data_IF_507006110432
#
_entry.id   IF_507006110432
#
_cell.length_a   1.000
_cell.length_b   1.000
_cell.length_c   1.000
_cell.angle_alpha   90.00
_cell.angle_beta   90.00
_cell.angle_gamma   90.00
#
_symmetry.space_group_name_H-M   'P 1'
#
loop_
_entity.id
_entity.type
_entity.pdbx_description
1 polymer ?
#
# COMPACT_ATOMS: atom_id res chain seq x y z
N UNK A 1 -1.94 23.58 6.72
CA UNK A 1 -2.07 21.95 6.73
C UNK A 1 -0.33 21.59 7.20
N UNK A 2 -0.41 20.83 7.96
CA UNK A 2 0.59 19.83 8.83
C UNK A 2 0.85 18.39 8.25
N UNK A 3 2.26 18.40 7.81
CA UNK A 3 2.38 16.59 7.32
C UNK A 3 3.46 16.29 8.22
N UNK A 4 2.80 15.12 8.74
CA UNK A 4 3.47 14.39 9.70
C UNK A 4 3.73 12.55 9.55
N UNK A 5 5.17 12.59 9.11
CA UNK A 5 5.20 11.05 8.55
C UNK A 5 5.19 9.93 9.85
N UNK A 6 4.48 8.62 9.80
CA UNK A 6 4.57 7.82 10.81
C UNK A 6 5.54 7.18 10.97
N UNK A 7 5.90 6.82 12.16
CA UNK A 7 7.21 6.20 12.24
C UNK A 7 6.83 5.10 11.50
N UNK A 8 6.51 4.19 11.41
CA UNK A 8 6.30 2.54 10.48
C UNK A 8 4.65 2.51 10.15
N UNK A 9 4.54 1.76 9.41
CA UNK A 9 3.39 0.87 9.00
C UNK A 9 2.70 2.39 8.71
N UNK A 10 1.67 2.14 7.90
CA UNK A 10 0.37 3.02 8.09
C UNK A 10 -0.50 3.93 8.91
N UNK A 11 -0.92 5.16 8.85
CA UNK A 11 -1.37 5.86 9.85
C UNK A 11 -2.95 5.66 10.39
N UNK A 12 -3.20 4.20 10.26
CA UNK A 12 -4.44 3.79 10.59
C UNK A 12 -4.82 3.75 11.96
N UNK A 13 -3.82 3.55 13.04
CA UNK A 13 -3.98 3.55 14.73
C UNK A 13 -4.04 5.37 15.32
N UNK A 14 -3.07 6.32 14.10
CA UNK A 14 -3.27 7.71 14.83
C UNK A 14 -4.32 8.43 14.44
N UNK A 15 -4.63 7.96 13.08
CA UNK A 15 -6.26 8.67 12.60
C UNK A 15 -7.64 8.00 13.64
N UNK A 16 -7.07 6.89 14.10
CA UNK A 16 -8.11 6.27 14.96
C UNK A 16 -8.34 7.08 16.46
N UNK A 17 -6.89 7.81 16.86
CA UNK A 17 -6.72 8.06 17.69
C UNK A 17 -7.13 9.72 17.87
N UNK A 18 -7.74 10.01 16.71
CA UNK A 18 -7.81 11.58 16.89
C UNK A 18 -6.32 12.19 16.62
N UNK A 19 -5.17 11.85 16.33
CA UNK A 19 -4.45 12.20 16.25
C UNK A 19 -3.90 13.00 15.15
N UNK A 20 -4.08 13.00 13.51
CA UNK A 20 -4.71 13.67 12.96
C UNK A 20 -6.11 13.45 11.85
N UNK A 21 -6.41 14.34 11.26
CA UNK A 21 -7.85 14.45 10.35
C UNK A 21 -7.60 13.36 9.01
N UNK A 22 -6.08 13.08 8.38
CA UNK A 22 -6.53 12.09 7.25
C UNK A 22 -4.80 11.47 7.42
N UNK A 23 -4.80 10.19 6.59
CA UNK A 23 -3.53 9.72 6.82
C UNK A 23 -3.77 8.74 5.94
N UNK A 24 -2.38 8.39 5.25
CA UNK A 24 -2.31 7.34 4.15
C UNK A 24 -2.46 5.51 4.87
N UNK A 25 -2.52 4.70 4.46
CA UNK A 25 -2.59 3.47 5.02
C UNK A 25 -2.82 2.54 4.28
N UNK A 26 -3.27 1.14 4.40
CA UNK A 26 -3.31 -0.06 3.12
C UNK A 26 -5.06 -0.76 3.71
N UNK A 27 -5.27 -1.06 2.51
CA UNK A 27 -6.61 -2.14 2.62
C UNK A 27 -6.73 -3.10 3.58
N UNK A 28 -5.27 -3.66 3.66
CA UNK A 28 -5.33 -4.50 4.98
C UNK A 28 -5.25 -4.36 6.33
N UNK A 29 -4.64 -3.26 6.04
CA UNK A 29 -5.10 -2.16 7.80
C UNK A 29 -6.07 -2.01 8.17
N UNK A 30 -6.73 -0.96 7.60
CA UNK A 30 -7.94 -0.69 7.22
C UNK A 30 -9.44 -1.98 7.32
N UNK A 31 -9.06 -3.17 6.82
CA UNK A 31 -9.71 -4.36 6.94
C UNK A 31 -9.58 -5.04 8.20
N UNK A 32 -8.29 -4.87 8.88
CA UNK A 32 -8.16 -5.51 10.44
C UNK A 32 -8.58 -4.49 10.66
N UNK A 33 -8.89 -2.98 11.34
CA UNK A 33 -9.21 -2.56 11.64
C UNK A 33 -10.70 -2.62 12.27
N UNK A 34 -11.28 -2.25 10.59
CA UNK A 34 -12.66 -2.43 11.34
C UNK A 34 -13.42 -3.75 11.29
N UNK A 35 -12.22 -4.87 11.05
CA UNK A 35 -13.06 -5.97 11.90
C UNK A 35 -12.97 -6.11 13.17
N UNK A 36 -12.32 -5.26 13.90
CA UNK A 36 -11.75 -4.88 15.35
C UNK A 36 -12.62 -3.73 16.11
N UNK A 37 -13.88 -3.21 15.38
CA UNK A 37 -14.38 -2.08 15.75
C UNK A 37 -13.86 -1.05 15.75
N UNK A 38 -12.82 -0.33 15.16
CA UNK A 38 -12.17 0.92 14.99
C UNK A 38 -12.40 1.59 14.06
N UNK A 39 -13.18 2.80 14.00
CA UNK A 39 -13.73 3.17 13.46
C UNK A 39 -13.23 4.13 12.31
N UNK A 40 -12.72 4.10 11.44
CA UNK A 40 -11.94 4.24 10.16
C UNK A 40 -12.49 4.09 8.66
N UNK A 41 -12.35 4.73 7.79
CA UNK A 41 -12.53 4.87 6.52
C UNK A 41 -11.73 4.94 5.53
N UNK A 42 -11.46 4.01 4.80
CA UNK A 42 -10.98 4.74 3.21
C UNK A 42 -12.10 5.80 2.27
N UNK A 43 -11.43 6.50 2.09
CA UNK A 43 -11.81 7.92 1.15
C UNK A 43 -11.35 7.92 0.07
N UNK A 44 -10.45 7.12 -0.24
CA UNK A 44 -9.64 6.94 -2.21
C UNK A 44 -8.64 5.86 -2.58
N UNK A 45 -8.36 4.92 -2.77
CA UNK A 45 -7.42 4.54 -3.57
C UNK A 45 -5.99 5.40 -4.36
N UNK A 46 -5.17 5.51 -3.70
CA UNK A 46 -4.22 6.29 -4.30
C UNK A 46 -3.86 5.62 -5.11
N UNK A 47 -3.41 4.37 -5.48
CA UNK A 47 -2.97 4.00 -6.57
C UNK A 47 -4.28 2.69 -7.14
N UNK A 48 -4.54 2.44 -7.74
CA UNK A 48 -5.69 1.32 -8.79
C UNK A 48 -5.39 -0.07 -8.18
N UNK A 49 -4.24 -0.65 -8.92
CA UNK A 49 -4.06 -1.68 -9.11
C UNK A 49 -2.81 -1.95 -7.95
N UNK A 50 -3.10 -3.07 -7.49
CA UNK A 50 -1.81 -3.57 -6.27
C UNK A 50 -0.53 -3.71 -7.38
N UNK A 51 0.61 -2.85 -6.83
CA UNK A 51 1.69 -2.43 -7.25
C UNK A 51 3.03 -2.80 -6.36
N UNK A 52 2.46 -3.86 -5.49
CA UNK A 52 3.24 -4.16 -4.31
C UNK A 52 3.61 -5.75 -4.46
N UNK A 53 4.66 -6.42 -3.86
CA UNK A 53 5.16 -7.78 -4.33
C UNK A 53 6.24 -8.22 -2.82
N UNK A 54 6.58 -9.02 -3.38
CA UNK A 54 8.11 -9.68 -2.63
C UNK A 54 9.47 -9.31 -3.49
N UNK A 55 10.28 -8.45 -3.36
CA UNK A 55 11.31 -8.82 -4.18
C UNK A 55 12.47 -9.34 -3.24
N UNK A 56 13.55 -9.79 -3.85
CA UNK A 56 14.98 -9.74 -3.29
C UNK A 56 16.34 -10.07 -4.72
N UNK A 57 17.17 -9.62 -4.65
CA UNK A 57 18.01 -9.61 -5.55
C UNK A 57 18.36 -10.96 -6.26
N UNK A 58 18.77 -10.47 -7.69
CA UNK A 58 18.46 -11.87 -8.69
C UNK A 58 18.85 -13.06 -8.56
N UNK A 59 20.37 -12.68 -8.07
CA UNK A 59 21.11 -13.36 -7.76
C UNK A 59 21.03 -14.59 -6.33
N UNK A 60 19.53 -14.23 -5.96
CA UNK A 60 19.15 -15.19 -4.70
C UNK A 60 18.20 -16.59 -5.81
N UNK A 61 18.19 -15.86 -6.52
CA UNK A 61 17.10 -16.79 -7.28
C UNK A 61 15.64 -16.83 -6.36
N UNK A 62 15.24 -16.30 -5.68
CA UNK A 62 13.61 -16.36 -5.10
C UNK A 62 12.70 -16.00 -5.97
N UNK A 63 12.23 -16.91 -6.98
CA UNK A 63 11.27 -16.28 -7.99
C UNK A 63 10.01 -16.23 -7.82
N UNK A 64 9.52 -17.38 -6.76
CA UNK A 64 8.22 -18.10 -6.34
C UNK A 64 8.11 -18.11 -4.50
N UNK A 65 6.82 -18.14 -4.05
CA UNK A 65 6.68 -18.38 -2.61
C UNK A 65 7.47 -19.30 -2.33
N UNK A 66 7.33 -20.67 -2.89
CA UNK A 66 8.10 -21.70 -2.62
C UNK A 66 9.51 -22.00 -2.66
N UNK A 67 10.15 -20.94 -3.24
CA UNK A 67 11.75 -20.64 -2.88
C UNK A 67 11.74 -19.72 -1.65
N UNK A 68 11.11 -19.33 -0.48
CA UNK A 68 10.62 -18.37 0.45
C UNK A 68 11.26 -19.83 1.84
N UNK A 69 11.17 -21.34 1.44
CA UNK A 69 11.50 -21.60 2.72
C UNK A 69 13.21 -21.46 2.73
N UNK A 70 13.52 -21.50 4.05
CA UNK A 70 14.95 -21.61 4.52
C UNK A 70 15.78 -19.93 3.99
N UNK A 71 14.80 -18.82 3.77
CA UNK A 71 14.87 -17.69 3.70
C UNK A 71 14.99 -16.56 4.95
N UNK A 72 15.38 -15.83 5.01
CA UNK A 72 14.83 -14.52 5.76
C UNK A 72 14.26 -13.65 4.89
N UNK A 73 13.25 -13.68 5.52
CA UNK A 73 11.83 -12.46 5.26
C UNK A 73 12.04 -10.66 5.70
N UNK A 74 12.59 -9.58 5.12
CA UNK A 74 12.47 -8.27 6.42
C UNK A 74 11.33 -7.82 6.37
N UNK A 75 10.71 -7.49 7.29
CA UNK A 75 9.42 -7.03 7.84
C UNK A 75 9.14 -5.62 8.39
N UNK A 76 7.94 -5.38 8.76
CA UNK A 76 7.80 -4.52 9.33
C UNK A 76 6.98 -4.61 11.11
N UNK A 77 7.03 -6.35 10.92
CA UNK A 77 6.20 -6.79 11.97
C UNK A 77 4.90 -7.09 12.04
N UNK A 78 3.95 -6.43 11.03
CA UNK A 78 2.93 -6.71 11.35
C UNK A 78 1.88 -8.19 11.03
N UNK A 79 1.11 -8.39 11.31
CA UNK A 79 0.15 -9.76 11.47
C UNK A 79 -0.44 -9.83 10.05
N UNK A 80 -0.26 -8.93 8.76
CA UNK A 80 -0.72 -9.19 7.59
C UNK A 80 0.69 -9.81 7.18
N UNK A 81 1.65 -9.55 6.96
CA UNK A 81 2.82 -10.03 6.23
C UNK A 81 3.40 -11.25 6.68
N UNK A 82 3.20 -11.96 7.78
CA UNK A 82 3.12 -13.28 8.15
C UNK A 82 1.88 -13.91 7.30
N UNK A 83 0.63 -13.65 7.33
CA UNK A 83 -0.31 -14.79 6.90
C UNK A 83 -0.24 -14.09 5.00
N UNK A 84 0.10 -13.61 4.93
CA UNK A 84 0.43 -13.12 3.36
C UNK A 84 1.14 -14.00 2.79
N UNK A 85 2.59 -14.31 3.33
CA UNK A 85 3.37 -14.79 3.16
C UNK A 85 3.07 -16.77 3.59
N UNK A 86 2.34 -16.87 4.75
CA UNK A 86 1.84 -18.30 4.90
C UNK A 86 0.50 -18.50 3.78
N UNK A 87 -0.29 -17.49 3.37
CA UNK A 87 -1.26 -17.95 2.19
C UNK A 87 -0.80 -18.44 0.70
N UNK A 88 0.53 -17.25 0.83
CA UNK A 88 0.82 -17.38 -0.95
C UNK A 88 1.92 -19.42 -0.57
N UNK A 89 2.86 -19.45 0.10
CA UNK A 89 3.51 -20.45 0.68
C UNK A 89 2.43 -21.78 0.51
N UNK A 90 1.23 -22.01 1.34
CA UNK A 90 0.44 -22.56 1.20
C UNK A 90 -0.15 -23.39 -0.17
N UNK A 91 -0.66 -22.33 -1.19
CA UNK A 91 -0.67 -22.36 -2.46
C UNK A 91 0.24 -22.99 -3.11
N UNK A 92 1.90 -22.93 -2.73
CA UNK A 92 2.85 -23.79 -3.49
C UNK A 92 3.18 -25.40 -2.38
N UNK A 93 2.19 -25.46 -1.75
CA UNK A 93 2.81 -26.49 -0.89
C UNK A 93 4.20 -26.11 -0.22
N UNK A 94 4.26 -24.81 0.19
CA UNK A 94 5.87 -25.07 0.86
C UNK A 94 5.80 -24.45 2.53
N UNK A 95 6.51 -24.99 3.62
CA UNK A 95 6.17 -24.61 4.60
C UNK A 95 6.93 -23.50 5.14
N UNK A 96 6.40 -22.67 5.38
CA UNK A 96 6.07 -21.30 6.12
C UNK A 96 6.96 -21.32 7.89
N UNK A 97 7.13 -22.25 8.10
CA UNK A 97 8.12 -22.76 9.37
C UNK A 97 9.38 -22.86 8.69
N UNK A 98 9.66 -22.71 7.58
CA UNK A 98 11.20 -22.84 7.19
C UNK A 98 11.78 -21.21 6.51
N UNK A 99 10.77 -20.26 7.31
CA UNK A 99 10.84 -18.77 6.89
C UNK A 99 11.40 -18.23 8.08
N UNK A 100 12.45 -17.48 7.97
CA UNK A 100 13.11 -16.14 9.40
C UNK A 100 12.48 -15.29 9.24
N UNK A 101 11.79 -14.93 10.13
CA UNK A 101 10.93 -13.34 10.06
C UNK A 101 11.71 -12.78 10.81
N UNK A 102 12.36 -11.51 10.09
CA UNK A 102 12.90 -10.66 10.56
C UNK A 102 12.55 -9.00 10.28
N UNK A 103 12.26 -8.35 12.00
CA UNK A 103 11.76 -7.37 12.16
C UNK A 103 12.94 -6.33 11.58
N UNK A 104 12.62 -4.96 10.28
CA UNK A 104 13.64 -3.89 9.52
C UNK A 104 12.91 -2.72 10.30
N UNK A 105 11.88 -2.70 10.26
CA UNK A 105 11.46 -1.84 10.51
C UNK A 105 11.21 -0.65 9.12
N UNK A 106 11.21 0.23 9.03
CA UNK A 106 11.89 1.17 7.83
C UNK A 106 13.12 1.35 7.40
N UNK A 107 13.83 0.40 7.80
CA UNK A 107 15.33 0.33 7.04
C UNK A 107 15.15 0.09 5.17
N UNK A 108 16.24 0.66 4.70
CA UNK A 108 16.37 0.57 3.51
C UNK A 108 16.18 -0.73 3.00
N UNK A 109 15.87 -1.00 2.01
CA UNK A 109 15.68 -1.97 1.28
C UNK A 109 17.05 -2.98 0.95
N UNK A 110 17.81 -2.10 0.30
CA UNK A 110 19.29 -2.12 -0.74
C UNK A 110 20.66 -3.14 0.43
N UNK A 111 20.52 -2.33 1.50
CA UNK A 111 20.63 -2.12 2.59
C UNK A 111 20.80 -3.65 3.07
N UNK A 112 19.60 -3.75 3.83
CA UNK A 112 18.72 -5.15 4.27
C UNK A 112 19.05 -6.26 3.65
N UNK A 113 19.01 -6.34 2.47
CA UNK A 113 19.08 -7.51 1.29
C UNK A 113 20.61 -7.95 1.27
N UNK A 114 21.66 -7.12 1.81
CA UNK A 114 22.93 -7.58 1.64
C UNK A 114 23.72 -7.72 2.84
N UNK A 115 22.96 -7.50 3.83
CA UNK A 115 23.35 -7.77 4.98
C UNK A 115 22.71 -8.83 6.22
N UNK A 116 21.06 -8.52 6.02
CA UNK A 116 20.26 -9.06 7.48
C UNK A 116 19.41 -10.56 6.35
N UNK A 117 18.66 -9.85 5.60
CA UNK A 117 17.25 -10.44 5.01
C UNK A 117 18.27 -11.12 3.55
N UNK A 118 16.71 -11.60 3.16
CA UNK A 118 16.83 -12.74 1.47
C UNK A 118 15.91 -11.71 0.92
N UNK A 119 15.01 -11.52 1.29
CA UNK A 119 13.89 -10.58 0.33
C UNK A 119 12.77 -9.43 1.31
N UNK A 120 12.13 -8.71 1.03
CA UNK A 120 11.17 -7.73 1.54
C UNK A 120 9.26 -7.82 0.73
N UNK A 121 8.87 -7.43 1.57
CA UNK A 121 7.87 -6.59 0.76
C UNK A 121 8.18 -4.90 0.04
N UNK A 122 7.79 -4.94 -1.12
CA UNK A 122 7.85 -3.25 -1.81
C UNK A 122 7.26 -3.25 -2.54
N UNK A 123 6.75 -1.52 -3.00
CA UNK A 123 6.46 -0.95 -3.63
C UNK A 123 7.13 -1.19 -5.10
N UNK A 124 7.02 -1.61 -6.76
CA UNK A 124 7.48 -1.56 -7.70
C UNK A 124 7.96 -0.31 -8.33
N UNK A 125 7.44 0.80 -7.68
CA UNK A 125 6.86 2.06 -8.44
C UNK A 125 7.54 3.01 -7.20
N UNK A 126 8.66 2.56 -6.16
CA UNK A 126 9.48 2.96 -5.40
C UNK A 126 11.07 2.27 -5.55
N UNK A 127 11.04 1.19 -4.79
CA UNK A 127 12.08 0.31 -4.71
C UNK A 127 12.49 -0.54 -6.00
N UNK A 128 11.27 -1.09 -6.53
CA UNK A 128 11.80 -1.19 -7.95
C UNK A 128 12.65 -0.43 -9.20
N UNK A 129 11.72 0.28 -9.03
CA UNK A 129 12.37 1.78 -9.94
C UNK A 129 13.87 2.38 -9.37
N UNK A 130 14.42 2.11 -8.53
CA UNK A 130 15.52 2.45 -7.48
C UNK A 130 16.48 1.89 -7.82
N UNK A 131 16.09 0.31 -8.12
CA UNK A 131 16.80 -1.20 -8.34
C UNK A 131 17.24 -0.70 -10.28
N UNK A 132 16.22 -0.50 -10.80
CA UNK A 132 16.73 -0.43 -11.99
C UNK A 132 17.85 0.90 -12.37
N UNK A 133 17.51 2.30 -11.82
CA UNK A 133 18.00 2.94 -11.99
C UNK A 133 20.05 2.93 -11.45
N UNK A 134 19.62 2.07 -10.39
CA UNK A 134 21.38 1.45 -9.73
C UNK A 134 21.72 0.43 -10.48
N UNK A 135 21.10 -0.39 -11.27
CA UNK A 135 21.36 -1.92 -12.28
C UNK A 135 21.93 -2.98 -11.46
N UNK A 136 20.90 -2.62 -10.41
CA UNK A 136 20.44 -3.95 -9.39
C UNK A 136 19.40 -4.67 -9.41
N UNK A 137 19.17 -5.45 -10.46
CA UNK A 137 18.36 -6.57 -10.58
C UNK A 137 17.20 -7.58 -9.68
N UNK A 138 16.39 -7.68 -9.77
CA UNK A 138 15.33 -8.41 -8.95
C UNK A 138 14.41 -9.20 -9.40
N UNK A 139 14.57 -10.44 -8.66
CA UNK A 139 13.66 -10.97 -8.47
C UNK A 139 12.10 -10.45 -7.79
N UNK A 140 11.14 -10.31 -8.72
CA UNK A 140 10.19 -9.56 -7.96
C UNK A 140 8.72 -10.72 -8.48
N UNK A 141 8.22 -10.78 -7.08
CA UNK A 141 6.90 -11.76 -7.08
C UNK A 141 5.81 -11.07 -6.50
N UNK A 142 4.86 -10.50 -7.71
CA UNK A 142 3.34 -9.04 -7.45
C UNK A 142 2.80 -10.48 -6.71
N UNK A 143 1.91 -9.84 -5.89
CA UNK A 143 0.77 -10.50 -5.38
C UNK A 143 -0.56 -10.51 -6.04
N UNK A 144 -0.84 -9.70 -6.80
CA UNK A 144 -1.95 -9.95 -7.73
C UNK A 144 -1.70 -10.79 -8.42
N UNK A 145 -1.18 -11.50 -9.00
CA UNK A 145 -0.80 -13.08 -9.83
C UNK A 145 -0.97 -13.92 -9.49
N UNK A 146 -0.74 -14.29 -8.31
CA UNK A 146 -1.31 -15.17 -6.80
C UNK A 146 -3.04 -15.94 -6.71
N UNK A 147 -3.37 -14.04 -6.82
CA UNK A 147 -4.92 -15.03 -6.24
C UNK A 147 -5.67 -13.05 -6.57
N UNK A 148 -6.64 -13.45 -7.77
CA UNK A 148 -7.35 -12.40 -7.83
C UNK A 148 -7.99 -11.29 -6.58
N UNK A 149 -8.04 -11.76 -5.37
CA UNK A 149 -8.38 -10.84 -4.15
C UNK A 149 -6.85 -10.18 -4.00
N UNK A 150 -6.22 -10.10 -4.19
CA UNK A 150 -4.36 -10.09 -3.99
C UNK A 150 -4.03 -8.79 -4.47
N UNK A 151 -5.06 -7.85 -6.06
CA UNK A 151 -5.39 -6.51 -6.64
C UNK A 151 -6.14 -5.88 -5.71
N UNK A 152 -5.58 -5.99 -4.74
CA UNK A 152 -6.32 -4.81 -3.62
C UNK A 152 -5.92 -3.34 -3.72
N UNK A 153 -6.44 -2.54 -2.65
CA UNK A 153 -6.10 -1.10 -2.67
C UNK A 153 -4.80 -0.90 -2.07
N UNK A 154 -3.66 -0.39 -2.59
CA UNK A 154 -2.55 -0.03 -1.73
C UNK A 154 -1.71 0.74 -2.11
N UNK A 155 -1.79 2.07 -1.67
CA UNK A 155 -2.09 2.19 -0.13
C UNK A 155 -3.68 3.14 -0.35
N UNK A 156 -4.05 3.48 0.57
CA UNK A 156 -5.46 3.99 0.54
C UNK A 156 -5.46 5.45 1.66
N UNK A 157 -6.21 6.38 1.09
CA UNK A 157 -6.40 7.27 1.63
C UNK A 157 -7.11 7.12 3.06
N UNK A 158 -7.19 7.67 4.28
CA UNK A 158 -7.96 7.38 5.23
C UNK A 158 -8.63 8.46 6.24
N UNK A 159 -9.76 8.48 6.47
CA UNK A 159 -9.82 9.34 7.87
C UNK A 159 -10.60 8.31 8.86
N UNK A 160 -11.09 9.21 10.35
CA UNK A 160 -12.02 8.68 10.94
C UNK A 160 -13.37 8.70 10.96
N UNK A 161 -14.53 8.15 11.52
CA UNK A 161 -16.01 8.09 10.93
C UNK A 161 -15.93 9.47 11.47
N UNK A 162 -15.47 9.57 12.68
CA UNK A 162 -16.19 10.95 13.42
C UNK A 162 -15.48 12.26 12.62
N UNK A 163 -14.17 12.09 12.60
CA UNK A 163 -14.05 13.29 10.80
C UNK A 163 -14.71 13.22 10.33
N UNK A 164 -15.33 12.37 9.03
CA UNK A 164 -16.13 12.35 8.42
C UNK A 164 -17.87 12.80 8.45
N UNK A 165 -18.41 12.20 9.66
CA UNK A 165 -19.65 12.93 10.48
C UNK A 165 -19.67 14.11 10.96
N UNK A 166 -18.80 14.54 11.57
CA UNK A 166 -18.41 15.94 12.70
C UNK A 166 -17.78 17.36 11.40
N UNK A 167 -16.93 16.87 10.46
CA UNK A 167 -16.28 17.69 9.88
C UNK A 167 -16.36 17.56 8.52
N UNK A 168 -17.67 17.16 7.84
CA UNK A 168 -17.76 16.71 6.22
C UNK A 168 -17.58 17.32 5.19
N UNK A 169 -17.32 19.02 5.31
CA UNK A 169 -16.91 20.21 4.80
C UNK A 169 -15.68 20.28 4.87
N UNK A 170 -14.96 19.59 5.84
CA UNK A 170 -13.11 19.44 6.03
C UNK A 170 -12.85 18.82 4.71
N UNK A 171 -13.75 17.50 5.13
CA UNK A 171 -13.32 15.75 4.46
C UNK A 171 -13.38 16.59 2.48
N UNK A 172 -14.42 17.00 2.42
CA UNK A 172 -15.01 17.12 0.97
C UNK A 172 -14.02 18.24 0.68
N UNK A 173 -13.77 18.91 1.05
CA UNK A 173 -12.64 20.48 0.90
C UNK A 173 -11.13 19.56 0.59
N UNK A 174 -10.97 18.74 1.38
CA UNK A 174 -9.63 18.19 1.47
C UNK A 174 -9.52 17.21 0.21
N UNK A 175 -11.04 16.22 0.24
CA UNK A 175 -10.90 15.45 -1.10
C UNK A 175 -10.49 16.07 -2.73
N UNK A 176 -11.93 17.23 -2.91
CA UNK A 176 -11.69 18.30 -3.81
C UNK A 176 -10.35 18.97 -4.47
N UNK A 177 -9.39 19.18 -3.13
CA UNK A 177 -8.25 19.49 -3.26
C UNK A 177 -7.11 18.12 -3.86
N UNK A 178 -6.84 16.89 -2.82
CA UNK A 178 -6.70 16.09 -3.31
C UNK A 178 -6.56 15.21 -4.95
N UNK A 179 -7.98 15.69 -5.08
CA UNK A 179 -8.42 15.41 -6.31
C UNK A 179 -7.62 15.40 -7.69
N UNK A 180 -7.76 17.03 -7.29
CA UNK A 180 -6.99 18.09 -7.89
C UNK A 180 -5.25 17.35 -8.09
N UNK A 181 -5.04 17.17 -7.06
CA UNK A 181 -3.01 17.12 -7.17
C UNK A 181 -2.60 15.66 -8.11
N UNK A 182 -3.41 14.54 -7.58
CA UNK A 182 -3.70 13.69 -8.10
C UNK A 182 -3.77 13.76 -9.55
N UNK A 183 -4.74 14.49 -10.32
CA UNK A 183 -4.87 14.55 -11.60
C UNK A 183 -4.11 15.56 -11.98
N UNK A 184 -3.25 15.97 -11.60
CA UNK A 184 -2.03 17.23 -11.68
C UNK A 184 -0.59 16.25 -11.90
N UNK A 185 -0.37 15.06 -10.94
CA UNK A 185 0.51 14.47 -11.18
C UNK A 185 0.23 13.11 -12.15
N UNK A 186 -1.28 12.97 -13.07
CA UNK A 186 -1.11 11.89 -13.50
C UNK A 186 -0.48 13.18 -14.87
N UNK A 187 -1.20 13.84 -15.31
CA UNK A 187 -1.12 15.10 -16.30
C UNK A 187 0.40 15.29 -16.51
N UNK A 188 1.24 15.50 -15.45
CA UNK A 188 2.28 16.14 -15.44
C UNK A 188 3.29 15.46 -14.21
N UNK A 189 3.84 14.38 -14.65
CA UNK A 189 4.56 13.38 -13.69
C UNK A 189 6.17 13.96 -13.31
N UNK A 190 6.72 14.46 -14.27
CA UNK A 190 7.82 15.09 -14.14
C UNK A 190 7.71 16.72 -13.13
N UNK A 191 6.64 17.57 -13.61
CA UNK A 191 6.60 18.84 -13.11
C UNK A 191 6.33 18.08 -11.24
N UNK A 192 5.23 17.75 -11.60
CA UNK A 192 4.71 16.92 -9.60
C UNK A 192 5.92 16.46 -8.74
N UNK A 193 6.83 15.95 -9.70
CA UNK A 193 7.77 14.75 -8.70
C UNK A 193 8.79 16.36 -8.67
N UNK A 194 9.18 17.30 -9.47
CA UNK A 194 10.04 18.15 -8.93
C UNK A 194 9.24 18.81 -7.27
N UNK A 195 8.05 19.42 -7.22
CA UNK A 195 7.41 19.47 -6.32
C UNK A 195 7.20 18.94 -5.28
N UNK A 196 7.52 17.68 -5.18
CA UNK A 196 8.20 16.65 -4.23
C UNK A 196 9.64 16.77 -3.75
N UNK A 197 10.38 16.89 -4.68
CA UNK A 197 11.69 17.45 -4.70
C UNK A 197 12.03 18.89 -3.80
N UNK A 198 11.02 19.97 -3.69
CA UNK A 198 10.96 21.05 -3.54
C UNK A 198 10.63 20.82 -1.92
N UNK A 199 9.71 19.78 -1.60
CA UNK A 199 9.49 19.51 -0.51
C UNK A 199 10.05 18.81 0.66
N UNK A 200 10.87 17.30 -0.46
CA UNK A 200 11.74 16.69 0.84
C UNK A 200 13.03 16.36 -0.57
N UNK A 201 13.88 17.68 0.00
CA UNK A 201 14.77 17.83 -1.00
C UNK A 201 16.05 16.88 -0.65
N UNK A 202 15.94 15.71 0.73
CA UNK A 202 17.06 14.75 0.78
C UNK A 202 16.68 13.65 -0.44
N UNK A 203 15.71 13.57 -0.95
CA UNK A 203 15.24 12.37 -2.02
C UNK A 203 15.64 12.26 -3.18
N UNK A 204 16.01 10.87 -3.51
CA UNK A 204 17.35 10.79 -5.15
C UNK A 204 16.47 11.43 -6.38
N UNK A 205 16.82 12.62 -7.01
CA UNK A 205 15.85 13.34 -7.97
C UNK A 205 15.68 12.25 -9.01
N UNK A 206 16.37 11.39 -9.50
CA UNK A 206 16.20 10.54 -10.74
C UNK A 206 14.85 9.28 -10.05
N UNK A 207 15.56 8.75 -9.24
CA UNK A 207 14.08 8.42 -8.28
C UNK A 207 12.53 8.71 -8.49
N UNK A 208 12.51 9.90 -7.92
CA UNK A 208 11.40 10.82 -7.72
C UNK A 208 11.01 10.79 -8.95
N UNK A 209 11.51 11.38 -9.83
CA UNK A 209 11.21 11.79 -10.97
C UNK A 209 10.72 10.26 -12.17
N UNK A 210 11.46 8.95 -11.99
CA UNK A 210 11.70 7.91 -12.81
C UNK A 210 10.22 7.14 -12.18
N UNK A 211 9.82 7.01 -10.97
CA UNK A 211 8.91 6.92 -9.88
C UNK A 211 7.33 7.58 -10.71
N UNK A 212 7.46 8.79 -10.44
CA UNK A 212 6.32 9.49 -11.21
C UNK A 212 5.95 9.31 -12.30
N UNK A 213 6.62 9.08 -13.17
CA UNK A 213 6.30 9.05 -14.47
C UNK A 213 5.60 7.28 -14.45
N UNK A 214 6.33 6.32 -13.80
CA UNK A 214 5.70 4.86 -13.85
C UNK A 214 3.99 5.43 -12.69
N UNK A 215 4.37 5.88 -11.95
CA UNK A 215 2.80 5.95 -11.04
C UNK A 215 2.03 6.59 -11.59
N UNK A 216 2.56 7.52 -12.41
CA UNK A 216 1.17 8.62 -14.14
C UNK A 216 0.10 7.46 -14.54
N UNK A 217 0.59 6.38 -14.37
CA UNK A 217 0.01 5.32 -15.39
C UNK A 217 -1.14 4.54 -14.45
N UNK A 218 -0.76 4.61 -13.00
CA UNK A 218 -0.97 3.52 -11.70
C UNK A 218 -2.20 4.18 -11.00
N UNK A 219 -1.94 5.37 -10.95
CA UNK A 219 -2.95 6.15 -9.81
C UNK A 219 -4.20 6.36 -10.23
N UNK A 220 -5.19 6.20 -11.34
CA UNK A 220 -6.05 6.19 -11.72
C UNK A 220 -6.54 5.20 -12.63
N UNK A 221 -5.45 4.55 -13.21
CA UNK A 221 -5.41 3.57 -13.95
C UNK A 221 -6.86 3.34 -15.16
N UNK A 222 -7.38 2.40 -14.83
CA UNK A 222 -8.79 1.86 -15.52
C UNK A 222 -10.11 2.41 -14.99
N UNK A 223 -10.06 3.05 -13.92
CA UNK A 223 -11.17 3.86 -13.07
C UNK A 223 -11.63 4.91 -13.52
N UNK A 224 -12.73 5.17 -13.72
CA UNK A 224 -13.72 6.14 -13.71
C UNK A 224 -12.94 7.89 -13.60
N UNK A 225 -12.48 8.07 -12.25
CA UNK A 225 -11.89 8.85 -11.50
C UNK A 225 -10.86 7.86 -10.86
N UNK A 226 -9.79 9.39 -10.60
CA UNK A 226 -8.78 8.85 -9.40
C UNK A 226 -9.88 8.85 -8.27
N UNK A 227 -8.82 7.79 -7.22
CA UNK A 227 -9.64 7.70 -5.76
C UNK A 227 -10.92 6.55 -5.80
N UNK A 228 -11.49 6.49 -6.81
CA UNK A 228 -12.79 5.25 -6.94
C UNK A 228 -12.74 4.22 -6.27
N UNK A 229 -13.21 3.58 -5.18
CA UNK A 229 -13.01 2.05 -4.99
C UNK A 229 -14.21 1.38 -5.34
N UNK A 230 -13.90 0.25 -5.43
CA UNK A 230 -15.10 -1.16 -5.99
C UNK A 230 -15.40 -1.53 -4.63
N UNK A 231 -16.77 -1.95 -4.05
CA UNK A 231 -17.47 -2.82 -3.14
C UNK A 231 -16.75 -4.11 -3.25
N UNK A 232 -17.01 -4.60 -4.21
CA UNK A 232 -16.26 -6.46 -4.54
C UNK A 232 -15.25 -6.10 -4.21
N UNK A 233 -14.40 -5.24 -4.90
CA UNK A 233 -12.63 -4.92 -4.55
C UNK A 233 -12.44 -5.40 -2.90
N UNK A 234 -13.12 -4.67 -2.10
CA UNK A 234 -13.28 -4.58 -0.86
C UNK A 234 -13.62 -6.19 0.12
N UNK A 235 -15.27 -6.15 -0.60
CA UNK A 235 -15.41 -7.62 -0.56
C UNK A 235 -14.38 -9.06 -0.49
N UNK A 236 -14.18 -8.72 -1.56
CA UNK A 236 -12.78 -10.07 -2.40
C UNK A 236 -12.06 -10.12 -1.48
N UNK A 237 -11.09 -9.46 -0.97
CA UNK A 237 -9.76 -9.46 -0.42
C UNK A 237 -10.37 -9.51 1.22
N UNK A 238 -11.37 -9.14 1.70
CA UNK A 238 -11.75 -9.52 3.54
C UNK A 238 -12.23 -10.91 3.46
N UNK A 239 -13.11 -11.34 2.59
CA UNK A 239 -13.28 -12.97 2.48
C UNK A 239 -11.63 -14.00 2.18
N UNK A 240 -11.41 -13.22 1.75
CA UNK A 240 -9.60 -13.76 1.29
C UNK A 240 -9.07 -13.82 2.26
N UNK A 241 -9.01 -12.90 3.38
CA UNK A 241 -8.36 -12.38 4.77
C UNK A 241 -9.07 -13.45 5.75
N UNK A 242 -10.59 -13.60 5.45
CA UNK A 242 -11.20 -15.05 6.30
C UNK A 242 -11.16 -15.97 6.18
N UNK A 243 -11.00 -16.40 4.89
CA UNK A 243 -10.49 -17.80 4.64
C UNK A 243 -9.20 -18.11 4.65
N UNK A 244 -8.23 -17.33 4.88
CA UNK A 244 -6.88 -17.26 5.47
C UNK A 244 -6.76 -17.19 7.24
N UNK A 245 -7.76 -16.83 7.80
CA UNK A 245 -7.79 -16.93 9.42
C UNK A 245 -7.23 -15.58 9.70
N UNK A 246 -7.05 -14.49 8.73
CA UNK A 246 -5.99 -12.96 9.13
C UNK A 246 -7.26 -11.97 9.53
N UNK A 247 -8.60 -12.33 9.85
CA UNK A 247 -9.30 -11.49 10.46
C UNK A 247 -10.44 -12.59 11.05
N UNK A 248 -10.90 -12.41 12.09
CA UNK A 248 -12.28 -13.15 12.58
C UNK A 248 -13.39 -13.39 12.84
N UNK A 249 -13.49 -11.89 11.78
CA UNK A 249 -15.02 -12.26 11.12
C UNK A 249 -15.28 -11.73 9.86
N UNK A 250 -15.68 -12.21 9.21
CA UNK A 250 -16.05 -10.97 7.40
C UNK A 250 -16.46 -9.48 7.96
N UNK A 251 -15.87 -8.81 7.18
CA UNK A 251 -15.69 -7.16 6.79
C UNK A 251 -17.38 -7.05 5.92
N UNK A 252 -18.13 -6.32 6.51
CA UNK A 252 -19.28 -5.41 6.02
C UNK A 252 -18.33 -4.35 5.26
N UNK A 253 -18.44 -4.63 3.93
CA UNK A 253 -17.25 -3.64 3.01
C UNK A 253 -17.97 -2.12 2.69
N UNK A 254 -19.24 -1.41 3.12
CA UNK A 254 -19.65 -0.63 2.66
C UNK A 254 -19.54 -0.24 4.15
N UNK A 255 -18.45 -0.37 5.13
CA UNK A 255 -18.30 0.59 6.67
C UNK A 255 -16.65 0.46 6.54
N UNK A 256 -16.01 -0.16 5.70
CA UNK A 256 -14.86 -0.02 5.66
C UNK A 256 -14.01 1.45 4.27
N UNK A 257 -15.27 1.86 3.10
CA UNK A 257 -14.65 2.74 2.30
C UNK A 257 -15.86 3.72 2.25
N UNK A 258 -15.67 4.98 1.72
CA UNK A 258 -16.86 5.50 0.81
C UNK A 258 -15.86 6.84 -0.03
N UNK A 259 -17.11 6.41 -1.31
CA UNK A 259 -16.83 7.02 -2.78
C UNK A 259 -17.08 8.80 -2.49
N UNK A 260 -18.16 8.88 -1.60
CA UNK A 260 -18.87 10.04 -1.42
C UNK A 260 -18.12 11.30 -1.64
N UNK A 261 -16.91 11.45 -1.38
CA UNK A 261 -16.26 12.89 -1.18
C UNK A 261 -15.52 12.99 -3.04
N UNK A 262 -15.78 12.20 -3.67
CA UNK A 262 -14.94 11.70 -4.48
C UNK A 262 -15.28 13.02 -5.80
N UNK A 263 -16.37 12.99 -5.88
CA UNK A 263 -16.82 14.16 -7.15
C UNK A 263 -16.86 15.25 -6.53
N UNK A 264 -16.04 15.89 -8.10
CA UNK A 264 -16.30 17.44 -8.21
C UNK A 264 -16.96 18.18 -8.94
N UNK A 265 -18.05 18.74 -8.63
CA UNK A 265 -19.24 19.42 -8.99
C UNK A 265 -18.21 20.33 -10.47
N UNK A 266 -18.54 20.16 -11.31
CA UNK A 266 -18.30 21.01 -12.43
C UNK A 266 -16.75 20.59 -13.38
N UNK A 267 -16.70 19.17 -13.13
CA UNK A 267 -15.91 18.52 -14.57
C UNK A 267 -16.87 17.48 -14.94
#
# INVERSE_FOLDING_TARGET
>A
MEIIQPSEGGATQLIAAGQGDFGFSYQEEVTIARTKGIPIKALAAVIQHNTSGFASPAEKNIKRPRDFEGKKYGGWGSPAEEAMLKALMKQEQADFGKVEMINIGAADYFTSVRRDVDFTWIFMGWTGIEAELKGLPLNFIYLKDYHDALDFYTPVLVASEETISENSQLVQSFMQATVKGYRYCIENPRAAGEILLESVPELNRDLVLESQEYLAGEYQADAPVWGEMSEIRWEKYADWMYDQGLIDRPLEPGTAFTNEFLSVPGV
#
